data_IF_694564957887
#
_entry.id   IF_694564957887
#
_cell.length_a   1.000
_cell.length_b   1.000
_cell.length_c   1.000
_cell.angle_alpha   90.00
_cell.angle_beta   90.00
_cell.angle_gamma   90.00
#
_symmetry.space_group_name_H-M   'P 1'
#
loop_
_entity.id
_entity.type
_entity.pdbx_description
1 polymer ?
#
# COMPACT_ATOMS: atom_id res chain seq x y z
N UNK A 1 -24.75 -33.62 21.46
CA UNK A 1 -24.27 -32.81 20.13
C UNK A 1 -24.21 -31.46 20.16
N UNK A 2 -23.14 -31.10 20.22
CA UNK A 2 -21.98 -29.71 20.38
C UNK A 2 -21.08 -29.70 18.96
N UNK A 3 -20.83 -28.82 18.27
CA UNK A 3 -19.88 -29.50 17.39
C UNK A 3 -19.30 -27.53 17.19
N UNK A 4 -18.15 -27.67 17.98
CA UNK A 4 -17.12 -26.45 18.12
C UNK A 4 -16.35 -26.29 17.08
N UNK A 5 -17.01 -24.82 16.37
CA UNK A 5 -16.62 -24.22 15.21
C UNK A 5 -15.54 -23.59 15.61
N UNK A 6 -14.50 -23.86 15.70
CA UNK A 6 -13.08 -22.77 16.04
C UNK A 6 -12.58 -22.93 14.67
N UNK A 7 -12.63 -21.79 14.02
CA UNK A 7 -12.46 -21.26 12.64
C UNK A 7 -11.02 -20.95 12.76
N UNK A 8 -9.43 -21.48 12.92
CA UNK A 8 -8.66 -21.03 13.13
C UNK A 8 -8.28 -20.98 11.62
N UNK A 9 -7.71 -19.22 11.94
CA UNK A 9 -7.33 -18.72 10.70
C UNK A 9 -5.58 -19.21 10.33
N UNK A 10 -5.68 -20.03 9.72
CA UNK A 10 -4.47 -20.60 9.03
C UNK A 10 -3.82 -19.27 7.97
N UNK A 11 -2.92 -18.37 8.65
CA UNK A 11 -2.08 -17.49 8.05
C UNK A 11 -1.09 -18.58 7.22
N UNK A 12 -1.45 -18.59 5.72
CA UNK A 12 -0.33 -19.18 5.05
C UNK A 12 1.05 -18.54 5.03
N UNK A 13 1.99 -18.68 6.01
CA UNK A 13 3.22 -18.42 5.40
C UNK A 13 3.87 -19.68 4.55
N UNK A 14 4.09 -19.38 3.60
CA UNK A 14 4.93 -19.57 2.10
C UNK A 14 6.10 -19.82 2.69
N UNK A 15 6.06 -20.52 3.73
CA UNK A 15 7.41 -21.49 3.60
C UNK A 15 7.91 -22.21 2.34
N UNK A 16 8.74 -21.57 1.63
CA UNK A 16 8.99 -22.27 0.11
C UNK A 16 9.25 -23.95 0.75
N UNK A 17 8.05 -24.68 -0.33
CA UNK A 17 7.66 -26.08 0.12
C UNK A 17 9.48 -26.86 0.15
N UNK A 18 10.12 -27.27 0.90
CA UNK A 18 10.65 -28.03 1.16
C UNK A 18 10.15 -29.77 1.30
N UNK A 19 9.90 -29.61 0.08
CA UNK A 19 9.78 -31.26 -0.17
C UNK A 19 9.68 -31.83 -1.89
N UNK A 20 10.69 -30.96 -2.40
CA UNK A 20 11.30 -31.56 -3.92
C UNK A 20 12.75 -31.71 -3.64
N UNK A 21 13.34 -32.82 -3.99
CA UNK A 21 14.97 -33.48 -3.71
C UNK A 21 15.25 -32.33 -4.54
N UNK A 22 16.69 -31.88 -4.48
CA UNK A 22 17.82 -30.93 -4.79
C UNK A 22 17.70 -31.11 -6.44
N UNK A 23 16.67 -30.33 -6.82
CA UNK A 23 17.22 -29.97 -8.21
C UNK A 23 17.89 -28.63 -8.09
N UNK A 24 19.58 -28.85 -9.15
CA UNK A 24 20.29 -27.98 -9.16
C UNK A 24 19.57 -26.71 -10.18
N UNK A 25 20.13 -25.47 -9.41
CA UNK A 25 19.83 -24.43 -10.33
C UNK A 25 18.70 -23.66 -11.18
N UNK A 26 17.66 -24.40 -11.10
CA UNK A 26 16.36 -23.25 -11.66
C UNK A 26 15.69 -22.24 -11.03
N UNK A 27 16.51 -21.02 -10.95
CA UNK A 27 15.79 -19.69 -10.40
C UNK A 27 14.78 -19.68 -11.83
N UNK A 28 13.73 -19.87 -12.44
CA UNK A 28 12.67 -20.08 -13.45
C UNK A 28 12.57 -18.30 -13.38
N UNK A 29 13.30 -17.88 -14.32
CA UNK A 29 13.44 -16.83 -14.86
C UNK A 29 11.95 -16.60 -15.05
N UNK A 30 10.96 -16.07 -14.52
CA UNK A 30 10.23 -15.18 -14.83
C UNK A 30 10.32 -13.94 -16.37
N UNK A 31 10.33 -14.66 -17.13
CA UNK A 31 9.89 -14.07 -18.14
C UNK A 31 8.86 -12.35 -18.17
N UNK A 32 9.25 -12.01 -16.85
CA UNK A 32 8.63 -10.53 -17.34
C UNK A 32 9.39 -9.33 -17.80
N UNK A 33 8.20 -9.15 -19.03
CA UNK A 33 8.92 -8.60 -20.55
C UNK A 33 9.28 -7.05 -19.92
N UNK A 34 10.20 -6.95 -20.11
CA UNK A 34 11.41 -5.92 -19.80
C UNK A 34 10.42 -4.81 -20.45
N UNK A 35 9.75 -3.40 -19.62
CA UNK A 35 9.18 -2.41 -20.37
C UNK A 35 10.53 -0.87 -21.01
N UNK A 36 10.10 -0.36 -21.92
CA UNK A 36 10.79 0.67 -22.55
C UNK A 36 10.64 1.97 -21.51
N UNK A 37 10.98 2.86 -21.60
CA UNK A 37 10.61 4.19 -20.76
C UNK A 37 9.47 4.58 -20.79
N UNK A 38 9.27 4.47 -22.76
CA UNK A 38 8.21 5.13 -23.22
C UNK A 38 6.61 4.53 -23.23
N UNK A 39 7.36 3.32 -22.59
CA UNK A 39 5.63 2.61 -22.62
C UNK A 39 5.57 2.55 -21.45
N UNK A 40 6.71 2.50 -20.10
CA UNK A 40 6.37 3.07 -18.72
C UNK A 40 5.22 3.97 -18.82
N UNK A 41 5.85 5.49 -19.59
CA UNK A 41 5.23 6.82 -19.86
C UNK A 41 3.71 6.49 -20.14
N UNK A 42 3.49 5.92 -21.21
CA UNK A 42 2.28 5.64 -21.82
C UNK A 42 1.27 4.85 -20.90
N UNK A 43 2.12 3.71 -20.20
CA UNK A 43 0.97 3.03 -18.90
C UNK A 43 0.69 4.17 -17.80
N UNK A 44 1.39 4.86 -17.50
CA UNK A 44 1.72 5.90 -16.86
C UNK A 44 0.54 6.82 -16.66
N UNK A 45 0.12 7.44 -18.08
CA UNK A 45 -0.45 8.75 -18.41
C UNK A 45 -1.49 7.88 -18.85
N UNK A 46 -2.23 6.74 -19.39
CA UNK A 46 -3.47 5.97 -19.41
C UNK A 46 -3.77 5.98 -18.07
N UNK A 47 -3.39 5.39 -16.98
CA UNK A 47 -3.33 5.18 -15.38
C UNK A 47 -3.85 6.82 -14.85
N UNK A 48 -3.10 7.77 -15.36
CA UNK A 48 -3.53 8.80 -14.62
C UNK A 48 -5.01 9.36 -15.12
N UNK A 49 -4.91 9.27 -16.45
CA UNK A 49 -6.07 9.39 -17.30
C UNK A 49 -7.89 9.11 -16.65
N UNK A 50 -7.69 8.08 -16.31
CA UNK A 50 -8.55 6.96 -15.92
C UNK A 50 -8.42 7.09 -14.20
N UNK A 51 -7.68 7.48 -13.62
CA UNK A 51 -8.07 7.76 -12.42
C UNK A 51 -9.15 9.33 -12.46
N UNK A 52 -8.24 10.42 -13.36
CA UNK A 52 -8.85 11.76 -13.21
C UNK A 52 -10.44 11.52 -13.82
N UNK A 53 -10.73 10.55 -14.94
CA UNK A 53 -12.27 10.30 -15.25
C UNK A 53 -13.01 9.25 -14.24
N UNK A 54 -12.36 8.08 -13.64
CA UNK A 54 -13.14 7.52 -12.64
C UNK A 54 -13.15 8.17 -11.05
N UNK A 55 -11.98 9.37 -11.03
CA UNK A 55 -12.47 10.05 -9.77
C UNK A 55 -13.90 10.53 -9.65
N UNK A 56 -14.57 11.12 -10.56
CA UNK A 56 -16.13 11.53 -10.42
C UNK A 56 -17.03 10.67 -10.48
N UNK A 57 -16.72 9.23 -10.68
CA UNK A 57 -17.79 8.13 -11.05
C UNK A 57 -17.47 6.98 -9.95
N UNK A 58 -16.39 6.85 -9.58
CA UNK A 58 -15.93 5.73 -8.57
C UNK A 58 -15.31 5.87 -7.06
N UNK A 59 -15.92 4.75 -6.03
CA UNK A 59 -15.81 5.14 -5.07
C UNK A 59 -13.43 4.70 -5.21
N UNK A 60 -13.48 3.62 -5.78
CA UNK A 60 -11.66 3.29 -5.87
C UNK A 60 -11.36 4.25 -6.10
N UNK A 61 -11.88 5.14 -6.72
CA UNK A 61 -10.91 6.20 -7.66
C UNK A 61 -10.17 7.41 -6.49
N UNK A 62 -11.12 7.49 -5.49
CA UNK A 62 -11.42 8.23 -4.32
C UNK A 62 -10.05 7.57 -3.30
N UNK A 63 -10.36 6.35 -3.01
CA UNK A 63 -8.74 5.83 -2.43
C UNK A 63 -7.64 5.88 -3.27
N UNK A 64 -7.71 5.59 -4.41
CA UNK A 64 -6.68 5.62 -4.88
C UNK A 64 -5.78 7.17 -5.45
N UNK A 65 -6.54 8.40 -5.48
CA UNK A 65 -6.26 9.93 -5.04
C UNK A 65 -5.68 10.24 -4.08
N UNK A 66 -6.52 9.45 -2.95
CA UNK A 66 -6.70 9.89 -1.38
C UNK A 66 -4.56 9.01 -0.91
N UNK A 67 -4.03 7.93 -1.55
CA UNK A 67 -3.13 7.40 -1.27
C UNK A 67 -1.92 8.11 -1.99
N UNK A 68 -2.50 8.73 -3.33
CA UNK A 68 -1.46 9.45 -3.18
C UNK A 68 -1.36 10.69 -3.91
N UNK A 69 -2.21 11.58 -3.11
CA UNK A 69 -1.91 12.71 -2.39
C UNK A 69 -1.21 12.66 -0.67
N UNK A 70 -1.47 11.32 -0.30
CA UNK A 70 -0.64 11.11 1.24
C UNK A 70 0.58 10.98 0.70
N UNK A 71 0.80 10.12 0.14
CA UNK A 71 2.15 9.47 -0.35
C UNK A 71 3.34 10.84 -1.12
N UNK A 72 2.51 11.85 -1.39
CA UNK A 72 3.48 13.02 -2.15
C UNK A 72 3.25 14.23 -1.35
N UNK A 73 1.94 14.64 -0.54
CA UNK A 73 2.33 15.76 0.55
C UNK A 73 2.38 15.96 1.71
N UNK A 74 1.87 14.53 2.34
CA UNK A 74 2.20 14.51 4.08
C UNK A 74 3.35 14.45 4.26
N UNK A 75 3.91 14.80 5.67
CA UNK A 75 5.04 14.56 6.30
C UNK A 75 5.13 13.35 6.64
N UNK A 76 6.67 12.34 6.34
CA UNK A 76 6.57 11.21 6.97
C UNK A 76 6.04 10.83 8.42
N UNK A 77 5.95 11.83 9.09
CA UNK A 77 5.37 11.14 10.62
C UNK A 77 4.27 11.22 10.54
N UNK A 78 3.71 11.67 9.57
CA UNK A 78 1.83 11.69 9.42
C UNK A 78 1.53 10.18 8.84
N UNK A 79 2.48 10.00 7.55
CA UNK A 79 2.70 9.07 6.57
C UNK A 79 2.87 7.64 7.50
N UNK A 80 3.90 7.46 7.69
CA UNK A 80 4.13 6.29 8.82
C UNK A 80 3.77 6.07 9.87
N UNK A 81 2.14 6.71 10.37
CA UNK A 81 2.31 6.72 11.87
C UNK A 81 1.20 5.22 12.03
N UNK A 82 0.92 4.99 11.39
CA UNK A 82 0.20 3.23 11.58
C UNK A 82 1.69 2.60 11.59
N UNK A 83 2.82 2.63 11.04
CA UNK A 83 3.92 1.76 10.34
C UNK A 83 4.18 0.90 12.07
N UNK A 84 4.27 1.48 13.23
CA UNK A 84 4.25 0.47 14.17
C UNK A 84 3.69 -0.44 14.83
N UNK A 85 2.43 -0.58 13.99
CA UNK A 85 1.37 -1.30 14.35
C UNK A 85 0.80 -2.28 13.43
N UNK A 86 1.69 -2.00 12.53
CA UNK A 86 1.54 -2.96 11.20
C UNK A 86 2.14 -4.24 11.17
N UNK A 87 1.48 -5.44 10.63
CA UNK A 87 2.22 -6.91 11.24
C UNK A 87 1.72 -7.39 9.63
N UNK A 88 2.90 -8.56 9.42
CA UNK A 88 2.54 -9.22 8.50
C UNK A 88 3.69 -8.50 7.36
N UNK A 89 3.32 -8.75 5.99
CA UNK A 89 4.55 -8.70 4.89
C UNK A 89 3.83 -8.83 3.21
N UNK A 90 3.98 -8.00 2.44
CA UNK A 90 3.74 -8.19 1.47
C UNK A 90 4.58 -9.51 0.42
N UNK A 91 3.20 -10.18 0.14
CA UNK A 91 3.21 -11.64 -0.39
C UNK A 91 3.34 -11.53 -2.03
N UNK A 92 2.85 -10.34 -2.65
CA UNK A 92 3.14 -9.65 -3.92
C UNK A 92 2.03 -10.69 -4.83
N UNK A 93 0.95 -10.76 -3.63
CA UNK A 93 -0.87 -11.45 -4.00
C UNK A 93 -1.20 -10.39 -5.53
N UNK A 94 -0.95 -9.32 -5.45
CA UNK A 94 -1.36 -8.29 -6.33
C UNK A 94 -3.07 -7.68 -6.11
N UNK A 95 -3.42 -7.77 -4.89
CA UNK A 95 -4.89 -7.56 -4.23
C UNK A 95 -5.03 -6.24 -4.56
N UNK A 96 -3.80 -5.02 -4.02
CA UNK A 96 -3.63 -3.25 -4.01
C UNK A 96 -3.41 -3.13 -5.66
N UNK A 97 -2.98 -3.88 -6.66
CA UNK A 97 -2.88 -3.51 -7.81
C UNK A 97 -3.95 -3.42 -8.72
N UNK A 98 -5.34 -4.61 -7.88
CA UNK A 98 -7.12 -4.47 -8.75
C UNK A 98 -8.07 -3.67 -8.10
N UNK A 99 -7.08 -2.88 -7.12
CA UNK A 99 -8.77 -2.31 -6.44
C UNK A 99 -9.33 -1.21 -7.21
N UNK A 100 -8.57 -0.61 -7.84
CA UNK A 100 -8.67 0.54 -8.80
C UNK A 100 -9.48 0.54 -9.80
N UNK A 101 -8.56 -0.36 -10.87
CA UNK A 101 -8.99 -0.58 -11.90
C UNK A 101 -7.25 -1.65 -11.99
N UNK A 102 -7.21 -2.74 -12.86
CA UNK A 102 -6.36 -3.79 -13.31
C UNK A 102 -4.83 -2.74 -13.57
N UNK A 103 -3.96 -3.09 -12.49
CA UNK A 103 -3.13 -2.10 -13.16
C UNK A 103 -2.17 -2.78 -14.33
N UNK A 104 -1.80 -1.65 -14.92
CA UNK A 104 -1.40 -2.11 -16.55
C UNK A 104 0.13 -2.88 -16.46
N UNK A 105 0.62 -2.61 -14.96
CA UNK A 105 1.84 -2.80 -14.65
C UNK A 105 1.90 -4.40 -13.88
N UNK A 106 0.78 -4.81 -13.66
CA UNK A 106 0.76 -5.99 -12.79
C UNK A 106 0.51 -7.26 -13.92
N UNK A 107 1.32 -7.58 -13.92
CA UNK A 107 1.43 -9.09 -14.78
C UNK A 107 0.73 -10.82 -13.99
N UNK A 108 0.15 -11.35 -14.25
CA UNK A 108 -0.60 -12.44 -13.28
C UNK A 108 -0.39 -13.48 -14.85
N UNK A 109 0.35 -14.74 -14.12
CA UNK A 109 -0.06 -15.73 -14.84
C UNK A 109 -0.15 -16.77 -13.94
N UNK A 110 -0.98 -18.03 -14.45
CA UNK A 110 -1.32 -19.24 -13.86
C UNK A 110 -0.35 -19.40 -12.16
N UNK A 111 0.68 -19.39 -12.28
CA UNK A 111 1.61 -19.65 -11.35
C UNK A 111 1.98 -18.68 -10.73
N UNK A 112 2.45 -17.41 -11.16
CA UNK A 112 3.05 -16.34 -11.01
C UNK A 112 2.14 -14.72 -10.79
N UNK A 113 2.57 -13.69 -9.94
CA UNK A 113 2.27 -12.63 -9.86
C UNK A 113 3.50 -11.68 -9.65
N UNK A 114 3.81 -10.82 -10.74
CA UNK A 114 4.65 -10.02 -11.10
C UNK A 114 4.13 -8.41 -11.22
N UNK A 115 5.23 -7.16 -10.32
CA UNK A 115 4.66 -6.20 -11.15
C UNK A 115 5.86 -5.60 -11.62
N UNK A 116 5.79 -5.10 -12.80
CA UNK A 116 6.63 -4.73 -14.09
C UNK A 116 7.19 -3.31 -13.66
N UNK A 117 6.68 -2.97 -12.70
CA UNK A 117 7.45 -1.21 -12.68
C UNK A 117 8.58 -1.19 -11.76
N UNK A 118 8.46 -2.36 -10.59
CA UNK A 118 9.87 -2.54 -9.90
C UNK A 118 11.01 -2.94 -10.50
N UNK A 119 10.89 -3.52 -11.57
CA UNK A 119 11.99 -3.49 -12.80
C UNK A 119 12.57 -2.04 -12.67
N UNK A 120 12.12 -1.33 -12.57
CA UNK A 120 13.26 0.24 -13.12
C UNK A 120 12.91 1.06 -12.10
N UNK A 121 13.58 1.21 -10.69
CA UNK A 121 13.60 1.96 -9.63
C UNK A 121 13.35 3.26 -9.52
N UNK A 122 13.20 3.97 -10.92
CA UNK A 122 13.35 5.60 -10.80
C UNK A 122 11.59 5.43 -11.30
N UNK A 123 10.71 4.45 -11.39
CA UNK A 123 9.71 4.39 -11.90
C UNK A 123 8.93 4.37 -11.18
N UNK A 124 8.72 3.40 -9.91
CA UNK A 124 8.10 3.14 -8.33
C UNK A 124 7.35 3.98 -8.14
N UNK A 125 5.71 3.74 -8.11
CA UNK A 125 4.83 4.64 -7.47
C UNK A 125 5.34 5.08 -5.99
N UNK A 126 4.84 6.19 -5.40
CA UNK A 126 5.19 6.33 -4.26
C UNK A 126 3.64 5.51 -3.42
N UNK A 127 2.84 5.33 -3.91
CA UNK A 127 1.48 5.28 -2.91
C UNK A 127 1.70 3.74 -2.83
N UNK A 128 2.29 2.91 -3.96
CA UNK A 128 2.26 1.88 -4.23
C UNK A 128 3.41 0.66 -3.24
N UNK A 129 4.23 1.87 -2.85
CA UNK A 129 5.92 2.02 -1.35
C UNK A 129 5.13 1.92 -0.63
N UNK A 130 4.28 2.52 0.05
CA UNK A 130 3.95 3.26 1.06
C UNK A 130 2.50 2.38 1.63
N UNK A 131 2.56 1.45 0.54
CA UNK A 131 0.50 1.07 0.87
C UNK A 131 1.64 -0.13 1.77
N UNK A 132 0.02 -1.02 2.88
CA UNK A 132 -1.13 0.35 3.48
C UNK A 132 -0.33 1.15 3.80
N UNK A 133 -0.85 2.81 3.83
CA UNK A 133 -1.16 3.49 4.51
C UNK A 133 -1.70 3.50 6.06
N UNK A 134 -3.09 3.08 5.90
CA UNK A 134 -3.79 3.49 7.07
C UNK A 134 -4.91 1.94 6.85
N UNK A 135 -5.92 1.79 7.79
CA UNK A 135 -6.39 0.14 7.79
C UNK A 135 -7.79 0.41 6.95
N UNK A 136 -8.28 1.53 6.36
CA UNK A 136 -9.03 1.69 5.05
C UNK A 136 -8.80 1.40 4.14
N UNK A 137 -7.11 1.53 4.00
CA UNK A 137 -6.60 0.74 2.71
C UNK A 137 -6.79 -0.70 2.58
N UNK A 138 -6.63 -1.25 3.40
CA UNK A 138 -6.69 -2.58 3.80
C UNK A 138 -9.17 -3.14 3.64
N UNK A 139 -9.58 -2.01 4.27
CA UNK A 139 -10.91 -2.56 4.36
C UNK A 139 -11.14 -2.12 2.92
N UNK A 140 -10.91 -1.21 1.93
CA UNK A 140 -10.92 -0.60 0.89
C UNK A 140 -10.53 -2.54 -0.45
N UNK A 141 -9.28 -2.91 -0.31
CA UNK A 141 -8.72 -4.28 -0.46
C UNK A 141 -9.52 -4.97 -0.52
N UNK A 142 -10.51 -5.64 0.93
CA UNK A 142 -11.20 -6.80 1.34
C UNK A 142 -12.06 -6.29 0.89
N UNK A 143 -12.89 -5.25 0.33
CA UNK A 143 -14.32 -4.88 -0.32
C UNK A 143 -14.11 -4.64 -1.46
N UNK A 144 -13.28 -5.19 -1.81
CA UNK A 144 -12.93 -4.54 -3.77
C UNK A 144 -12.96 -5.86 -4.59
N UNK A 145 -11.76 -6.80 -3.87
CA UNK A 145 -10.90 -7.45 -4.72
C UNK A 145 -10.75 -8.76 -4.26
N UNK A 146 -11.17 -9.14 -2.31
CA UNK A 146 -10.98 -9.97 -2.09
C UNK A 146 -11.85 -11.42 -1.77
N UNK A 147 -11.38 -12.71 -2.57
CA UNK A 147 -11.87 -13.85 -2.32
C UNK A 147 -11.04 -14.17 -0.65
N UNK A 148 -9.86 -13.97 -0.83
CA UNK A 148 -8.95 -13.99 0.29
C UNK A 148 -8.16 -12.70 1.33
N UNK A 149 -7.95 -12.76 2.73
CA UNK A 149 -7.80 -11.54 2.57
C UNK A 149 -6.14 -11.39 2.78
N UNK A 150 -6.17 -10.13 2.81
CA UNK A 150 -4.58 -9.16 2.67
C UNK A 150 -3.62 -9.57 4.14
N UNK A 151 -2.57 -10.12 3.81
CA UNK A 151 -1.47 -10.55 4.55
C UNK A 151 -1.13 -9.58 5.57
N UNK A 152 -0.90 -8.53 5.62
CA UNK A 152 -0.98 -6.95 5.93
C UNK A 152 -2.37 -6.90 7.17
N UNK A 153 -2.16 -6.57 8.03
CA UNK A 153 -3.21 -6.48 9.50
C UNK A 153 -2.39 -5.45 10.43
N UNK A 154 -3.32 -5.23 11.06
CA UNK A 154 -2.84 -3.54 12.02
C UNK A 154 -3.40 -3.76 13.65
N UNK A 155 -2.17 -4.24 14.39
CA UNK A 155 -2.62 -4.45 15.84
C UNK A 155 -2.22 -3.38 16.61
N UNK A 156 -3.95 -2.79 17.65
CA UNK A 156 -3.72 -1.44 17.97
C UNK A 156 -3.61 -0.60 17.39
N UNK A 157 -3.33 1.37 17.49
CA UNK A 157 -4.03 2.30 16.80
C UNK A 157 -3.17 3.19 17.76
N UNK A 158 -2.55 3.89 16.93
CA UNK A 158 -1.56 5.75 17.00
C UNK A 158 -2.83 6.44 17.69
N UNK A 159 -1.94 7.54 18.85
CA UNK A 159 -2.72 8.48 19.25
C UNK A 159 -3.53 9.30 18.64
N UNK A 160 -3.33 9.12 17.40
CA UNK A 160 -4.32 10.08 16.37
C UNK A 160 -4.68 9.04 15.09
N UNK A 161 -5.66 8.44 15.20
CA UNK A 161 -5.86 7.36 14.28
C UNK A 161 -6.48 7.95 12.79
N UNK A 162 -7.37 9.37 12.67
CA UNK A 162 -7.50 9.70 11.90
C UNK A 162 -6.40 10.78 11.41
N UNK A 163 -6.42 10.86 9.94
CA UNK A 163 -5.35 11.38 9.51
C UNK A 163 -5.36 13.08 9.82
N UNK A 164 -6.57 13.71 9.50
CA UNK A 164 -7.03 14.91 9.79
C UNK A 164 -6.37 15.18 11.70
N UNK A 165 -6.66 14.29 12.24
CA UNK A 165 -6.26 14.64 13.85
C UNK A 165 -5.31 14.49 13.89
N UNK A 166 -4.12 13.81 13.52
CA UNK A 166 -2.39 13.91 13.38
C UNK A 166 -2.29 14.50 12.62
N UNK A 167 -2.55 15.42 11.74
CA UNK A 167 -2.42 17.21 11.07
C UNK A 167 -2.96 18.17 11.83
N UNK A 168 -3.76 18.12 12.51
CA UNK A 168 -4.02 18.83 13.54
C UNK A 168 -3.39 19.24 14.48
N UNK A 169 -2.89 17.84 15.75
CA UNK A 169 -1.97 17.63 16.64
C UNK A 169 -0.57 18.17 16.16
N UNK A 170 -0.38 18.19 15.02
CA UNK A 170 1.43 18.40 14.40
C UNK A 170 1.23 19.74 14.27
N UNK A 171 0.14 20.27 13.56
CA UNK A 171 0.22 22.09 13.56
C UNK A 171 -0.18 22.58 14.82
N UNK A 172 -0.62 22.35 15.81
CA UNK A 172 -0.74 22.72 17.19
C UNK A 172 0.66 22.35 17.80
N UNK A 173 1.49 21.69 17.89
CA UNK A 173 3.18 21.29 18.38
C UNK A 173 3.61 22.13 17.61
N UNK A 174 3.79 22.68 16.06
CA UNK A 174 4.33 23.68 15.51
C UNK A 174 4.28 25.44 16.08
N UNK A 175 2.68 25.34 16.10
CA UNK A 175 2.54 26.84 16.37
C UNK A 175 2.94 26.89 17.68
N UNK A 176 2.51 25.97 18.72
CA UNK A 176 2.94 25.74 20.17
C UNK A 176 4.56 26.49 20.34
N UNK A 177 5.58 25.77 19.37
CA UNK A 177 6.71 25.60 19.17
C UNK A 177 7.55 27.36 18.51
N UNK A 178 6.68 28.12 18.00
CA UNK A 178 6.80 29.02 17.61
C UNK A 178 6.75 29.98 18.06
N UNK A 179 5.70 29.83 19.03
CA UNK A 179 5.04 30.67 20.30
C UNK A 179 6.35 30.81 21.27
N UNK A 180 6.59 29.93 21.44
CA UNK A 180 7.30 29.76 22.72
C UNK A 180 9.13 30.19 21.97
N UNK A 181 9.38 29.70 20.60
CA UNK A 181 10.45 30.87 20.15
C UNK A 181 10.14 32.21 20.32
N UNK A 182 9.10 32.84 20.00
CA UNK A 182 8.35 34.28 19.91
C UNK A 182 8.60 35.09 21.76
N UNK A 183 8.44 33.90 22.85
CA UNK A 183 8.65 34.27 23.89
C UNK A 183 10.28 34.44 24.03
N UNK A 184 10.59 33.72 24.15
CA UNK A 184 12.35 33.48 24.29
C UNK A 184 13.26 34.63 23.43
N UNK A 185 12.49 35.39 22.12
CA UNK A 185 13.24 36.10 21.57
C UNK A 185 12.48 37.62 21.84
N UNK A 186 11.60 37.60 21.97
CA UNK A 186 10.80 39.02 23.36
C UNK A 186 11.21 39.18 24.83
N UNK A 187 11.85 37.87 25.34
CA UNK A 187 11.84 38.22 27.20
C UNK A 187 10.67 38.33 27.29
N UNK A 188 9.52 37.72 26.81
CA UNK A 188 8.14 37.58 27.82
C UNK A 188 7.87 36.15 28.47
#
# INVERSE_FOLDING_TARGET
MEQNFEGQNRLVQITPSSSVPAVENDISYLDIPSLTERQIFAKKAYIGFRKIIGFFYTKHSYGATRRWVFAKVLPDRILYRWKPYQRGGCNRCGLCCKIVFRCPFFHEDQNSTACMIYTSPRHAPPPCVVFPIDPIDLAEVQREVSPAPCPFYFEGQPEHPTTWGAVKAEIRDQLGKRVDKLKEAFGI
#
